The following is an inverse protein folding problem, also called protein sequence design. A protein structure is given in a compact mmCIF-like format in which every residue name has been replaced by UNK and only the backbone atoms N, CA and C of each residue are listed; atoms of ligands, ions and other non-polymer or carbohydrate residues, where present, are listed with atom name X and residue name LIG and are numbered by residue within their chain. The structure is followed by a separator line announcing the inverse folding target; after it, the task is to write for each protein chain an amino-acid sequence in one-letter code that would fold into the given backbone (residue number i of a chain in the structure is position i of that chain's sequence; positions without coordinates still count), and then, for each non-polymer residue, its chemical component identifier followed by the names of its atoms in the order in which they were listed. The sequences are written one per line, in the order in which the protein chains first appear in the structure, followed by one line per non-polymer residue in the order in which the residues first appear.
data_IF_767399067018
#
_entry.id   IF_767399067018
#
_cell.length_a   1.000
_cell.length_b   1.000
_cell.length_c   1.000
_cell.angle_alpha   90.00
_cell.angle_beta   90.00
_cell.angle_gamma   90.00
#
_symmetry.space_group_name_H-M   'P 1'
#
loop_
_entity.id
_entity.type
_entity.pdbx_description
1 polymer ?
#
# COMPACT_ATOMS: atom_id res chain seq x y z
N UNK A 1 -19.20 25.98 -5.27
CA UNK A 1 -18.63 24.78 -6.33
C UNK A 1 -16.62 24.62 -5.53
N UNK A 2 -16.45 26.18 -5.13
CA UNK A 2 -14.51 25.48 -4.70
C UNK A 2 -14.69 24.88 -3.16
N UNK A 3 -15.20 24.40 -2.60
CA UNK A 3 -14.76 23.99 -1.44
C UNK A 3 -15.64 22.08 -2.15
N UNK A 4 -16.05 21.98 -2.91
CA UNK A 4 -16.16 20.28 -3.16
C UNK A 4 -15.36 20.03 -3.90
N UNK A 5 -14.46 20.85 -4.77
CA UNK A 5 -13.23 20.77 -5.59
C UNK A 5 -12.38 20.67 -4.97
N UNK A 6 -12.02 21.60 -3.90
CA UNK A 6 -10.90 21.64 -2.66
C UNK A 6 -10.60 19.98 -2.35
N UNK A 7 -12.04 19.70 -1.46
CA UNK A 7 -12.07 18.63 -0.71
C UNK A 7 -11.78 17.34 -1.76
N UNK A 8 -12.57 17.26 -2.81
CA UNK A 8 -12.53 16.22 -3.69
C UNK A 8 -10.62 15.87 -4.34
N UNK A 9 -10.01 17.29 -4.95
CA UNK A 9 -8.90 17.22 -5.30
C UNK A 9 -7.98 16.83 -4.13
N UNK A 10 -7.85 17.56 -3.26
CA UNK A 10 -7.06 17.40 -2.26
C UNK A 10 -6.94 15.75 -1.00
N UNK A 11 -7.68 15.92 -1.15
CA UNK A 11 -8.27 13.89 -0.08
C UNK A 11 -8.06 13.27 -0.76
N UNK A 12 -8.48 13.18 -2.04
CA UNK A 12 -8.08 12.29 -3.35
C UNK A 12 -6.94 11.95 -3.13
N UNK A 13 -6.23 12.74 -3.39
CA UNK A 13 -4.81 12.82 -4.65
C UNK A 13 -4.12 12.42 -2.76
N UNK A 14 -4.51 12.82 -1.90
CA UNK A 14 -3.40 12.69 -0.71
C UNK A 14 -3.61 11.15 -0.02
N UNK A 15 -5.44 10.10 -0.13
CA UNK A 15 -5.52 8.96 -0.16
C UNK A 15 -4.90 8.04 -1.19
N UNK A 16 -4.59 8.86 -2.04
CA UNK A 16 -3.92 7.43 -3.10
C UNK A 16 -1.89 7.60 -3.17
N UNK A 17 -1.97 8.58 -2.96
CA UNK A 17 -0.18 9.40 -2.14
C UNK A 17 0.15 7.97 -1.00
N UNK A 18 -0.89 8.15 -0.11
CA UNK A 18 -0.79 7.27 1.28
C UNK A 18 -0.63 5.68 0.94
N UNK A 19 -1.75 5.35 0.08
CA UNK A 19 -2.20 3.80 0.14
C UNK A 19 -1.33 3.35 -0.85
N UNK A 20 -1.37 4.03 -2.04
CA UNK A 20 -0.74 3.19 -3.35
C UNK A 20 0.51 3.57 -3.46
N UNK A 21 0.70 5.41 -3.42
CA UNK A 21 2.24 5.92 -3.49
C UNK A 21 1.77 6.46 -5.10
N UNK A 22 0.94 6.36 -5.31
CA UNK A 22 0.80 6.15 -6.97
C UNK A 22 -0.44 7.62 -7.50
N UNK A 23 -0.02 7.89 -9.03
CA UNK A 23 -0.90 9.38 -9.51
C UNK A 23 -2.32 9.19 -9.48
N UNK A 24 -3.09 9.60 -8.98
CA UNK A 24 -4.43 9.41 -9.03
C UNK A 24 -5.12 9.47 -10.26
N UNK A 25 -4.48 10.41 -10.97
CA UNK A 25 -4.84 10.36 -12.76
C UNK A 25 -4.75 9.14 -13.19
N UNK A 26 -4.00 7.88 -12.39
CA UNK A 26 -3.94 6.48 -13.57
C UNK A 26 -4.13 5.53 -13.16
N UNK A 27 -4.87 6.14 -11.63
CA UNK A 27 -5.84 4.51 -10.62
C UNK A 27 -7.10 4.63 -11.53
N UNK A 28 -7.44 3.44 -11.04
CA UNK A 28 -8.58 3.01 -10.99
C UNK A 28 -9.35 2.81 -10.11
N UNK A 29 -10.39 3.78 -9.87
CA UNK A 29 -11.43 3.86 -8.42
C UNK A 29 -11.80 2.36 -8.72
N UNK A 30 -12.57 1.97 -9.33
CA UNK A 30 -13.12 0.39 -9.45
C UNK A 30 -12.03 -0.48 -8.47
N UNK A 31 -10.72 -0.71 -9.13
CA UNK A 31 -10.28 -1.58 -8.69
C UNK A 31 -9.73 -0.80 -6.93
N UNK A 32 -8.85 0.31 -6.85
CA UNK A 32 -8.42 0.71 -5.81
C UNK A 32 -9.47 0.91 -4.74
N UNK A 33 -10.43 1.26 -4.96
CA UNK A 33 -11.37 2.03 -4.09
C UNK A 33 -13.00 1.12 -4.42
N UNK A 34 -12.81 -0.11 -4.64
CA UNK A 34 -13.88 -0.66 -5.18
C UNK A 34 -15.26 -0.56 -4.24
N UNK A 35 -14.95 -0.41 -2.94
CA UNK A 35 -16.36 -0.30 -1.62
C UNK A 35 -16.98 1.05 -2.01
N UNK A 36 -15.65 2.21 -2.52
CA UNK A 36 -16.44 3.51 -2.48
C UNK A 36 -17.27 3.59 -3.90
N UNK A 37 -16.74 3.03 -4.46
CA UNK A 37 -17.37 2.92 -6.04
C UNK A 37 -18.58 2.36 -6.37
N UNK A 38 -18.59 1.12 -5.54
CA UNK A 38 -20.08 0.29 -5.10
C UNK A 38 -20.90 1.21 -4.39
N UNK A 39 -20.56 1.92 -3.53
CA UNK A 39 -21.45 3.07 -2.86
C UNK A 39 -22.02 4.08 -3.47
N UNK A 40 -21.41 4.94 -4.38
CA UNK A 40 -21.74 5.80 -5.67
C UNK A 40 -22.61 4.77 -6.57
N UNK A 41 -22.17 3.69 -7.17
CA UNK A 41 -23.45 2.94 -7.68
C UNK A 41 -24.71 2.87 -7.64
N UNK A 42 -25.05 2.20 -6.38
CA UNK A 42 -26.02 1.53 -5.28
C UNK A 42 -26.64 3.26 -4.93
N UNK A 43 -26.51 4.21 -4.85
CA UNK A 43 -26.95 5.55 -4.32
C UNK A 43 -26.96 6.75 -5.13
N UNK A 44 -26.58 6.53 -6.48
CA UNK A 44 -26.36 7.92 -7.29
C UNK A 44 -25.25 8.92 -6.79
N UNK A 45 -25.01 8.71 -5.66
CA UNK A 45 -23.74 9.33 -5.06
C UNK A 45 -23.42 8.49 -3.56
N UNK A 46 -22.15 8.53 -3.20
CA UNK A 46 -21.35 8.38 -2.12
C UNK A 46 -22.71 8.04 -0.60
N UNK A 47 -22.98 9.96 -0.84
CA UNK A 47 -23.46 9.70 0.51
C UNK A 47 -24.94 9.58 0.67
N UNK A 48 -25.74 8.74 -1.12
CA UNK A 48 -27.39 8.10 -1.13
C UNK A 48 -26.90 6.73 -0.88
N UNK A 49 -25.61 5.97 -1.22
CA UNK A 49 -25.14 5.08 -0.90
C UNK A 49 -25.08 4.70 0.38
N UNK A 50 -24.65 5.32 1.61
CA UNK A 50 -24.27 4.93 2.64
C UNK A 50 -25.44 4.60 3.69
N UNK A 51 -26.35 6.11 3.00
CA UNK A 51 -27.97 5.96 3.62
C UNK A 51 -28.85 4.28 3.26
N UNK A 52 -28.76 4.14 1.72
CA UNK A 52 -29.22 2.66 0.95
C UNK A 52 -28.52 1.97 2.36
N UNK A 53 -27.11 1.82 2.07
CA UNK A 53 -26.14 0.65 2.79
C UNK A 53 -26.62 0.29 4.04
N UNK A 54 -26.74 1.07 5.35
CA UNK A 54 -27.29 1.32 6.33
C UNK A 54 -28.87 0.96 6.48
N UNK A 55 -29.86 1.31 5.81
CA UNK A 55 -31.29 0.54 5.41
C UNK A 55 -31.47 -0.56 5.46
N UNK A 56 -30.20 -1.38 3.97
CA UNK A 56 -30.31 -2.67 4.08
C UNK A 56 -30.00 -3.48 5.21
N UNK A 57 -28.84 -2.60 6.06
CA UNK A 57 -28.15 -3.74 7.07
C UNK A 57 -29.14 -3.60 7.93
N UNK A 58 -30.00 -2.73 8.27
CA UNK A 58 -31.08 -2.08 9.11
C UNK A 58 -32.19 -3.43 9.19
N UNK A 59 -32.55 -4.35 8.00
CA UNK A 59 -33.53 -5.06 6.85
C UNK A 59 -32.58 -6.68 7.22
N UNK A 60 -31.55 -6.25 7.74
CA UNK A 60 -30.60 -7.91 7.24
C UNK A 60 -30.73 -8.76 8.38
N UNK A 61 -31.25 -9.61 8.49
CA UNK A 61 -31.13 -10.46 9.92
C UNK A 61 -29.38 -10.32 9.83
N UNK A 62 -28.78 -10.49 11.64
CA UNK A 62 -27.47 -11.24 11.55
C UNK A 62 -27.85 -12.47 11.05
N UNK A 63 -26.78 -12.64 10.44
CA UNK A 63 -26.43 -14.04 10.15
C UNK A 63 -25.82 -14.84 10.98
N UNK A 64 -26.12 -15.86 11.25
CA UNK A 64 -25.66 -16.68 12.62
C UNK A 64 -23.94 -16.98 12.47
N UNK A 65 -23.08 -17.02 13.13
CA UNK A 65 -21.39 -16.87 13.27
C UNK A 65 -21.53 -18.78 12.77
N UNK A 66 -20.85 -19.00 11.95
CA UNK A 66 -20.72 -20.88 11.54
C UNK A 66 -20.19 -20.87 12.63
N UNK A 67 -20.40 -22.24 13.52
CA UNK A 67 -19.87 -22.84 15.20
C UNK A 67 -18.97 -23.38 14.36
N UNK A 68 -18.42 -23.82 13.18
CA UNK A 68 -17.31 -24.59 12.87
C UNK A 68 -16.25 -23.86 13.07
N UNK A 69 -16.66 -22.42 12.46
CA UNK A 69 -15.10 -21.39 12.19
C UNK A 69 -14.25 -21.08 13.56
N UNK A 70 -12.76 -21.23 13.50
CA UNK A 70 -12.15 -20.95 14.70
C UNK A 70 -12.26 -19.55 14.76
N UNK A 71 -11.95 -18.58 16.47
CA UNK A 71 -11.62 -17.27 15.90
C UNK A 71 -10.10 -17.17 15.56
N UNK A 72 -10.06 -16.44 14.73
CA UNK A 72 -8.49 -16.42 14.44
C UNK A 72 -7.76 -15.96 15.58
N UNK A 73 -6.35 -16.08 15.94
CA UNK A 73 -5.56 -15.84 17.14
C UNK A 73 -4.64 -15.31 16.04
N UNK A 74 -4.94 -13.94 16.04
CA UNK A 74 -3.34 -13.00 15.36
C UNK A 74 -3.32 -13.24 14.03
N UNK A 75 -2.21 -13.19 13.71
CA UNK A 75 -1.65 -13.19 12.96
C UNK A 75 0.07 -14.68 13.32
N UNK A 76 -0.18 -15.36 12.79
CA UNK A 76 0.67 -16.87 13.51
C UNK A 76 1.58 -16.99 12.19
N UNK A 77 2.79 -16.82 12.32
CA UNK A 77 3.84 -17.22 11.21
C UNK A 77 4.28 -18.68 11.45
N UNK A 78 3.96 -19.44 10.17
CA UNK A 78 4.10 -20.63 10.26
C UNK A 78 5.83 -21.48 9.51
N UNK A 79 6.08 -22.24 10.33
CA UNK A 79 7.39 -23.18 9.22
C UNK A 79 6.58 -24.49 8.57
N UNK A 80 7.42 -24.68 7.12
CA UNK A 80 7.10 -25.80 6.92
C UNK A 80 7.50 -27.03 7.70
N UNK A 81 6.62 -28.05 7.92
CA UNK A 81 7.07 -28.87 8.92
C UNK A 81 8.59 -29.81 8.71
N UNK A 82 8.93 -29.89 7.18
CA UNK A 82 10.04 -30.67 6.39
C UNK A 82 10.78 -29.23 5.89
N UNK A 83 10.68 -27.91 6.61
CA UNK A 83 11.68 -26.97 5.68
C UNK A 83 11.33 -27.11 4.46
N UNK A 84 12.27 -26.10 3.45
CA UNK A 84 12.13 -25.71 2.50
C UNK A 84 12.09 -27.12 0.89
N UNK A 85 12.44 -27.83 1.79
CA UNK A 85 12.23 -29.54 0.90
C UNK A 85 11.14 -29.87 0.75
N UNK A 86 10.07 -29.72 1.41
CA UNK A 86 8.53 -29.46 1.88
C UNK A 86 8.08 -28.89 0.12
N UNK A 87 8.83 -27.97 -0.16
CA UNK A 87 8.18 -27.02 -1.49
C UNK A 87 7.86 -27.91 -2.92
N UNK A 88 9.50 -28.44 -3.03
CA UNK A 88 9.37 -29.30 -4.77
C UNK A 88 8.42 -30.62 -4.45
N UNK A 89 8.74 -31.12 -3.39
CA UNK A 89 7.54 -32.34 -2.92
C UNK A 89 5.78 -32.37 -2.97
N UNK A 90 5.74 -31.14 -2.25
CA UNK A 90 4.50 -30.47 -2.60
C UNK A 90 3.70 -30.18 -3.88
N UNK A 91 4.77 -29.81 -4.37
CA UNK A 91 4.50 -29.45 -5.95
C UNK A 91 4.26 -30.57 -7.06
N UNK A 92 5.03 -31.81 -6.26
CA UNK A 92 5.29 -32.68 -7.78
C UNK A 92 4.32 -33.71 -7.03
N UNK A 93 3.72 -33.68 -6.15
CA UNK A 93 2.17 -33.91 -5.44
C UNK A 93 1.10 -33.64 -5.89
N UNK A 94 0.96 -32.04 -5.79
CA UNK A 94 -0.40 -31.06 -5.46
C UNK A 94 -0.91 -31.24 -7.46
N UNK A 95 -2.21 -31.52 -6.91
CA UNK A 95 -2.92 -31.50 -8.03
C UNK A 95 -3.38 -29.88 -8.71
N UNK A 96 -2.65 -29.42 -7.46
CA UNK A 96 -3.35 -27.86 -7.60
C UNK A 96 -1.89 -26.67 -6.92
N UNK A 97 -1.96 -25.26 -7.27
CA UNK A 97 -0.55 -24.72 -7.08
C UNK A 97 -1.26 -23.33 -6.84
N UNK A 98 -1.43 -22.36 -5.49
CA UNK A 98 -1.61 -21.17 -5.23
C UNK A 98 -0.58 -20.72 -5.20
N UNK A 99 -0.24 -19.51 -6.29
CA UNK A 99 0.49 -18.58 -6.49
C UNK A 99 0.72 -17.15 -5.62
N UNK A 100 0.87 -17.17 -4.53
CA UNK A 100 0.88 -15.88 -3.76
C UNK A 100 2.20 -15.16 -3.61
N UNK A 101 3.08 -14.88 -4.86
CA UNK A 101 4.34 -13.96 -5.06
C UNK A 101 3.92 -13.12 -5.95
N UNK A 102 4.77 -11.91 -5.95
CA UNK A 102 4.62 -11.07 -6.63
C UNK A 102 4.21 -11.00 -8.42
N UNK A 103 2.83 -10.49 -8.91
CA UNK A 103 2.77 -10.82 -10.50
C UNK A 103 4.04 -10.64 -11.14
N UNK A 104 4.86 -9.98 -11.17
CA UNK A 104 6.05 -10.26 -12.09
C UNK A 104 6.95 -11.25 -11.69
N UNK A 105 6.91 -11.82 -10.94
CA UNK A 105 8.13 -13.45 -10.11
C UNK A 105 6.89 -13.97 -10.98
N UNK A 106 5.24 -14.18 -10.72
CA UNK A 106 4.57 -15.50 -11.33
C UNK A 106 4.84 -15.34 -12.96
N UNK A 107 4.85 -14.06 -13.67
CA UNK A 107 4.85 -14.30 -15.23
C UNK A 107 5.92 -14.56 -15.26
N UNK A 108 7.32 -14.18 -14.72
CA UNK A 108 8.66 -15.11 -14.93
C UNK A 108 8.41 -16.79 -15.47
N UNK A 109 7.35 -16.88 -13.59
CA UNK A 109 8.18 -18.68 -14.05
C UNK A 109 6.49 -19.36 -14.70
N UNK A 110 5.55 -18.30 -15.32
CA UNK A 110 4.62 -19.19 -16.20
C UNK A 110 4.93 -18.75 -17.94
N UNK A 111 5.87 -18.18 -18.04
CA UNK A 111 5.97 -17.46 -19.38
C UNK A 111 6.45 -18.82 -20.19
N UNK A 112 7.37 -20.22 -19.82
CA UNK A 112 8.08 -21.53 -20.00
C UNK A 112 6.75 -21.92 -20.57
N UNK A 113 5.31 -22.02 -19.86
CA UNK A 113 4.19 -22.81 -19.72
C UNK A 113 3.82 -22.29 -20.82
N UNK A 114 3.55 -20.67 -21.20
CA UNK A 114 2.51 -20.13 -21.80
C UNK A 114 2.93 -20.11 -22.99
N UNK A 115 4.22 -20.51 -23.16
CA UNK A 115 5.04 -20.95 -24.65
C UNK A 115 4.47 -22.17 -25.51
N UNK A 116 4.17 -23.46 -24.40
CA UNK A 116 4.12 -24.47 -24.79
C UNK A 116 2.80 -24.60 -24.76
N UNK A 117 1.69 -23.56 -24.52
CA UNK A 117 0.41 -23.73 -24.65
C UNK A 117 -0.38 -22.90 -25.73
N UNK A 118 -0.93 -23.36 -27.09
CA UNK A 118 -0.89 -22.51 -27.86
C UNK A 118 -1.40 -21.20 -28.26
N UNK A 119 -1.01 -20.02 -28.65
CA UNK A 119 -1.95 -19.09 -29.67
C UNK A 119 -2.23 -17.77 -28.61
N UNK A 120 -0.93 -17.27 -27.70
CA UNK A 120 -1.34 -16.14 -27.05
C UNK A 120 -0.21 -16.06 -25.51
N UNK A 121 0.40 -15.58 -25.29
CA UNK A 121 1.26 -15.10 -24.19
C UNK A 121 0.82 -14.89 -23.42
N UNK A 122 0.70 -15.42 -22.14
CA UNK A 122 0.04 -15.30 -21.17
C UNK A 122 0.82 -14.20 -20.48
N UNK A 123 0.76 -12.76 -20.71
CA UNK A 123 0.66 -11.57 -20.08
C UNK A 123 -0.05 -11.83 -18.57
N UNK A 124 0.78 -12.40 -17.79
CA UNK A 124 0.99 -12.12 -16.45
C UNK A 124 1.04 -11.27 -15.10
N UNK A 125 1.74 -10.35 -16.13
CA UNK A 125 2.25 -8.83 -15.43
C UNK A 125 0.75 -8.26 -15.18
N UNK A 126 0.24 -8.70 -14.06
CA UNK A 126 -0.88 -7.71 -13.97
C UNK A 126 -0.54 -6.69 -13.70
N UNK A 127 0.07 -6.28 -12.66
CA UNK A 127 0.33 -4.71 -11.95
C UNK A 127 1.64 -4.68 -12.14
N UNK A 128 1.86 -2.96 -12.51
CA UNK A 128 3.33 -2.28 -12.25
C UNK A 128 3.28 -1.63 -10.89
N UNK A 129 4.57 -2.36 -10.22
CA UNK A 129 5.19 -2.06 -9.05
C UNK A 129 6.12 -0.64 -8.82
N UNK A 130 5.85 0.32 -7.99
CA UNK A 130 6.47 1.00 -8.28
C UNK A 130 7.35 1.50 -6.53
N UNK A 131 8.24 2.22 -7.35
CA UNK A 131 9.44 2.40 -5.96
C UNK A 131 9.02 2.84 -4.95
N UNK A 132 9.16 2.85 -3.50
CA UNK A 132 9.38 3.33 -2.28
C UNK A 132 10.42 3.07 -1.50
N UNK A 133 11.09 4.14 -0.45
CA UNK A 133 11.52 4.13 0.31
C UNK A 133 11.01 4.73 1.78
N UNK A 134 11.46 3.38 2.55
CA UNK A 134 11.14 4.47 4.35
C UNK A 134 12.62 5.01 4.75
N UNK A 135 12.10 6.00 5.45
CA UNK A 135 13.48 6.36 6.58
C UNK A 135 12.94 6.73 7.76
N UNK A 136 13.69 6.07 8.58
CA UNK A 136 13.32 6.09 10.11
C UNK A 136 14.47 7.00 11.07
N UNK A 137 14.03 8.08 11.55
CA UNK A 137 14.25 9.31 12.22
C UNK A 137 14.36 9.79 13.51
N UNK A 138 15.27 10.43 14.25
CA UNK A 138 14.50 10.34 15.68
C UNK A 138 15.28 11.90 15.72
N UNK A 139 14.55 12.79 16.34
CA UNK A 139 14.82 13.97 16.80
C UNK A 139 14.68 13.88 17.98
N UNK A 140 15.52 15.08 18.92
CA UNK A 140 15.59 15.71 20.40
C UNK A 140 14.73 16.74 20.38
N UNK A 141 13.70 16.87 21.29
CA UNK A 141 13.45 18.69 21.07
C UNK A 141 13.35 19.55 19.93
N UNK A 142 12.95 19.01 19.06
CA UNK A 142 12.99 19.58 17.74
C UNK A 142 12.11 20.03 17.29
N UNK A 143 10.83 19.62 18.06
CA UNK A 143 9.45 20.14 17.02
C UNK A 143 8.81 21.55 17.14
N UNK A 144 8.55 22.02 16.29
CA UNK A 144 8.04 23.75 15.66
C UNK A 144 7.19 23.65 17.15
N UNK A 145 7.31 24.78 17.84
CA UNK A 145 5.84 25.18 19.52
C UNK A 145 4.39 25.03 18.47
N UNK A 146 4.35 25.22 17.38
CA UNK A 146 2.98 25.36 16.85
C UNK A 146 2.03 24.37 16.45
N UNK A 147 3.26 22.85 16.44
CA UNK A 147 2.67 22.21 15.90
C UNK A 147 2.50 21.00 16.87
N UNK A 148 2.76 21.11 18.24
CA UNK A 148 2.59 20.55 19.45
C UNK A 148 0.90 20.80 20.12
N UNK A 149 0.36 20.02 20.38
CA UNK A 149 -0.85 19.73 21.18
C UNK A 149 -0.60 19.41 22.45
N UNK A 150 -0.79 20.47 24.03
CA UNK A 150 -0.48 20.30 25.24
C UNK A 150 0.80 19.79 25.29
N UNK A 151 1.70 20.72 24.37
CA UNK A 151 3.77 20.39 24.54
C UNK A 151 3.72 18.76 23.85
N UNK A 152 3.10 18.21 23.35
CA UNK A 152 3.10 16.65 22.76
C UNK A 152 3.08 16.59 21.38
N UNK A 153 3.42 16.13 20.06
CA UNK A 153 3.08 15.55 19.01
C UNK A 153 2.34 14.16 18.79
N UNK A 154 0.66 15.54 18.96
CA UNK A 154 -0.50 14.16 18.60
C UNK A 154 -0.75 13.62 17.44
N UNK A 155 -0.91 12.48 17.32
CA UNK A 155 -1.81 12.16 15.86
C UNK A 155 -1.23 11.06 15.25
N UNK A 156 -1.81 10.50 13.87
CA UNK A 156 -1.00 9.49 13.29
C UNK A 156 -0.03 10.11 12.27
N UNK A 157 0.44 11.10 12.15
CA UNK A 157 1.03 11.52 10.61
C UNK A 157 0.21 12.41 9.90
N UNK A 158 1.00 13.14 8.90
CA UNK A 158 1.07 14.07 8.51
C UNK A 158 1.26 13.08 6.72
N UNK A 159 0.32 13.90 5.86
CA UNK A 159 0.38 13.11 4.16
C UNK A 159 1.01 14.03 3.37
N UNK A 160 1.95 14.51 2.26
CA UNK A 160 2.41 15.75 1.63
C UNK A 160 1.61 15.77 0.15
N UNK A 161 0.78 16.59 0.13
CA UNK A 161 0.67 16.74 -1.15
C UNK A 161 1.67 17.40 -1.78
N UNK A 162 2.31 17.22 -3.34
CA UNK A 162 3.41 17.70 -3.88
C UNK A 162 2.87 19.52 -4.04
N UNK A 163 2.12 20.13 -4.04
CA UNK A 163 1.82 21.54 -4.01
C UNK A 163 2.58 21.75 -2.71
N UNK A 164 3.10 21.35 -2.12
CA UNK A 164 3.55 21.98 -0.84
C UNK A 164 4.91 22.40 -0.92
N UNK A 165 5.34 21.94 -2.16
CA UNK A 165 6.99 21.39 -2.78
C UNK A 165 8.04 21.13 -1.76
N UNK A 166 7.36 19.61 -1.47
CA UNK A 166 8.15 18.59 -0.58
C UNK A 166 8.24 17.29 -1.12
N UNK A 167 9.19 16.74 -1.53
CA UNK A 167 9.34 15.33 -1.64
C UNK A 167 9.15 14.06 -1.58
N UNK A 168 8.96 13.93 0.18
CA UNK A 168 8.16 12.99 1.06
C UNK A 168 6.54 12.73 0.60
N UNK A 169 6.22 11.62 0.72
CA UNK A 169 4.75 11.38 1.02
C UNK A 169 4.20 11.47 1.70
N UNK A 170 4.46 11.39 2.90
CA UNK A 170 4.06 11.22 4.68
C UNK A 170 5.06 10.90 5.31
N UNK A 171 4.61 11.01 6.56
CA UNK A 171 5.57 11.03 7.45
C UNK A 171 4.34 10.20 8.85
N UNK A 172 4.64 9.36 9.17
CA UNK A 172 4.08 8.53 10.66
C UNK A 172 4.75 9.28 11.64
N UNK A 173 3.52 9.40 12.46
CA UNK A 173 4.46 9.87 13.70
C UNK A 173 4.52 8.43 15.03
N UNK A 174 5.43 7.70 14.90
CA UNK A 174 5.91 6.65 15.58
C UNK A 174 5.47 6.22 16.74
N UNK A 175 6.57 7.29 17.35
CA UNK A 175 6.25 7.56 18.73
C UNK A 175 5.45 8.23 19.37
N UNK A 176 4.33 9.01 18.90
CA UNK A 176 2.78 8.97 19.36
C UNK A 176 1.97 8.45 19.38
N UNK A 177 1.94 7.42 18.24
CA UNK A 177 1.57 5.87 17.83
C UNK A 177 1.53 4.93 18.96
N UNK A 178 2.71 4.91 19.27
CA UNK A 178 2.90 3.68 20.15
C UNK A 178 4.35 3.74 20.97
N UNK A 179 3.67 4.04 22.04
CA UNK A 179 4.37 4.89 23.25
C UNK A 179 5.84 3.53 23.97
N UNK A 180 6.78 4.40 23.78
CA UNK A 180 8.25 2.94 24.66
C UNK A 180 8.63 2.64 22.95
N UNK A 181 8.34 3.62 21.70
CA UNK A 181 8.80 3.13 20.79
C UNK A 181 10.03 4.18 20.75
N UNK A 182 10.36 5.47 21.56
CA UNK A 182 11.17 6.47 21.20
C UNK A 182 11.65 6.91 22.82
N UNK A 183 13.24 7.06 23.00
CA UNK A 183 13.56 7.30 24.45
C UNK A 183 12.63 8.57 24.84
N UNK A 184 12.02 9.05 25.92
CA UNK A 184 12.00 10.32 26.61
C UNK A 184 12.65 11.39 25.67
N UNK A 185 11.81 12.58 25.29
CA UNK A 185 12.60 13.76 24.71
C UNK A 185 12.45 13.71 23.40
N UNK A 186 12.55 12.37 22.53
CA UNK A 186 12.75 12.30 21.51
C UNK A 186 11.36 11.76 20.47
N UNK A 187 11.51 12.06 19.58
CA UNK A 187 10.22 11.93 18.54
C UNK A 187 11.10 10.81 17.21
N UNK A 188 10.08 9.41 16.85
CA UNK A 188 9.89 8.73 15.91
C UNK A 188 9.55 8.67 15.14
N UNK A 189 10.29 9.53 13.87
CA UNK A 189 9.36 9.65 12.39
C UNK A 189 9.62 8.58 11.59
N UNK A 190 8.86 7.99 10.73
CA UNK A 190 8.81 7.19 9.72
C UNK A 190 8.48 8.04 8.47
N UNK A 191 9.37 7.82 7.49
CA UNK A 191 9.00 9.00 6.31
C UNK A 191 8.92 8.08 5.18
N UNK A 192 8.32 8.19 4.16
CA UNK A 192 8.19 7.40 3.26
C UNK A 192 8.26 8.49 1.80
N UNK A 193 9.51 8.01 0.79
CA UNK A 193 9.61 8.77 -0.49
C UNK A 193 9.47 7.94 -1.49
N UNK A 194 9.49 8.29 -2.49
CA UNK A 194 8.88 7.42 -3.75
C UNK A 194 7.79 7.35 -4.46
N UNK A 195 7.46 6.66 -4.96
CA UNK A 195 6.23 6.23 -5.53
C UNK A 195 6.13 7.18 -7.20
N UNK A 196 5.11 6.98 -7.50
CA UNK A 196 4.88 7.12 -9.16
C UNK A 196 5.58 9.02 -9.19
N UNK A 197 5.44 9.59 -8.05
CA UNK A 197 5.72 11.11 -8.34
C UNK A 197 7.68 11.31 -7.82
N UNK A 198 7.86 10.01 -7.88
CA UNK A 198 9.84 10.15 -7.22
C UNK A 198 10.27 8.79 -7.48
N UNK A 199 10.63 8.32 -8.76
CA UNK A 199 10.90 7.19 -8.93
C UNK A 199 12.47 7.60 -8.80
N UNK A 200 13.21 8.41 -9.10
CA UNK A 200 14.59 9.15 -8.87
C UNK A 200 15.28 8.14 -7.33
N UNK A 201 14.60 7.75 -6.78
CA UNK A 201 15.04 7.27 -5.59
C UNK A 201 15.91 5.79 -5.15
N UNK A 202 15.80 5.29 -6.60
CA UNK A 202 16.51 4.30 -6.63
C UNK A 202 18.11 4.26 -7.17
N UNK A 203 18.63 5.34 -7.80
CA UNK A 203 19.40 5.69 -7.73
C UNK A 203 20.02 6.65 -6.62
N UNK A 204 19.38 7.16 -5.73
CA UNK A 204 19.72 7.98 -4.78
C UNK A 204 20.55 7.22 -3.37
N UNK A 205 21.99 7.66 -2.97
CA UNK A 205 22.13 6.79 -1.88
C UNK A 205 21.59 7.60 -0.34
N UNK A 206 21.26 6.19 0.83
CA UNK A 206 20.80 6.56 2.02
C UNK A 206 20.94 7.80 2.85
N UNK A 207 22.21 8.57 2.51
CA UNK A 207 22.61 9.70 3.21
C UNK A 207 21.63 11.04 2.46
N UNK A 208 21.36 10.84 1.20
CA UNK A 208 20.82 11.74 0.03
C UNK A 208 19.53 11.88 0.51
N UNK A 209 19.20 10.31 1.10
CA UNK A 209 17.68 10.08 1.24
C UNK A 209 17.52 10.89 2.71
N UNK A 210 18.12 10.79 3.12
CA UNK A 210 18.17 11.49 4.35
C UNK A 210 18.08 12.40 4.54
N UNK A 211 19.01 13.59 3.99
CA UNK A 211 19.19 14.92 3.35
C UNK A 211 17.40 15.41 2.82
N UNK A 212 16.75 14.62 2.02
CA UNK A 212 15.82 14.85 1.73
C UNK A 212 14.53 14.95 2.61
N UNK A 213 14.83 14.08 3.71
CA UNK A 213 13.68 13.74 4.62
C UNK A 213 13.97 15.13 5.59
N UNK A 214 15.40 15.37 6.28
CA UNK A 214 15.66 16.10 7.19
C UNK A 214 15.08 17.62 6.73
N UNK A 215 15.68 17.61 5.61
CA UNK A 215 15.09 19.01 4.40
C UNK A 215 13.27 19.20 4.05
N UNK A 216 12.37 18.25 4.20
CA UNK A 216 10.93 18.05 4.60
C UNK A 216 10.17 18.32 5.64
N UNK A 217 11.23 17.54 6.62
CA UNK A 217 10.75 18.03 7.80
C UNK A 217 11.10 19.14 8.42
N UNK A 218 11.99 19.69 8.30
CA UNK A 218 12.45 21.15 9.04
C UNK A 218 11.17 22.29 8.38
N UNK A 219 10.56 22.28 7.08
CA UNK A 219 9.68 22.93 6.18
C UNK A 219 8.22 22.41 7.20
N UNK A 220 7.78 21.69 7.67
CA UNK A 220 6.60 21.11 8.24
C UNK A 220 6.73 21.15 9.74
N UNK A 221 7.68 20.70 10.51
CA UNK A 221 7.63 20.05 11.47
C UNK A 221 8.40 20.63 12.83
N UNK A 222 9.78 20.45 12.30
CA UNK A 222 11.00 20.46 12.70
C UNK A 222 12.01 21.74 12.55
N UNK A 223 12.17 22.23 13.84
CA UNK A 223 12.97 23.75 14.00
C UNK A 223 14.10 23.77 12.87
N UNK A 224 13.98 24.66 12.03
CA UNK A 224 15.21 25.09 11.19
C UNK A 224 16.71 25.10 11.51
N UNK A 225 16.36 25.47 12.83
CA UNK A 225 18.02 25.38 13.56
C UNK A 225 18.49 23.58 14.46
N UNK A 226 17.11 23.16 14.67
CA UNK A 226 17.63 21.53 14.83
C UNK A 226 18.89 21.36 14.73
N UNK A 227 19.32 20.26 15.73
CA UNK A 227 20.64 19.38 15.18
C UNK A 227 20.11 18.64 14.20
N UNK A 228 21.01 17.93 13.56
CA UNK A 228 20.78 17.00 12.57
C UNK A 228 19.78 16.02 13.23
N UNK A 229 19.04 15.03 12.71
CA UNK A 229 18.95 13.78 12.79
C UNK A 229 19.57 12.51 13.64
N UNK A 230 19.11 11.60 14.13
CA UNK A 230 19.82 10.62 14.27
C UNK A 230 19.18 9.25 13.52
N UNK A 231 19.89 9.23 12.74
CA UNK A 231 19.16 8.20 11.76
C UNK A 231 18.89 6.21 12.06
N UNK A 232 18.09 5.83 11.95
CA UNK A 232 17.53 4.69 12.82
C UNK A 232 18.00 3.32 11.78
N UNK A 233 17.50 4.21 10.55
CA UNK A 233 17.57 3.09 9.07
C UNK A 233 17.07 3.67 8.09
N UNK A 234 17.38 3.55 7.16
CA UNK A 234 16.79 3.70 5.37
C UNK A 234 16.75 2.23 4.93
N UNK A 235 15.42 2.05 4.15
CA UNK A 235 15.28 1.33 3.43
C UNK A 235 14.43 1.45 1.85
N UNK A 236 15.32 1.15 0.91
CA UNK A 236 14.84 0.87 -0.65
C UNK A 236 13.79 -0.05 -1.06
N UNK A 237 12.81 0.04 -1.40
CA UNK A 237 11.87 -1.17 -2.09
C UNK A 237 11.87 -0.65 -3.42
N UNK A 238 12.51 -1.47 -4.53
CA UNK A 238 12.66 -1.42 -5.62
C UNK A 238 11.04 -1.67 -6.46
N UNK A 239 10.52 -2.27 -5.85
CA UNK A 239 9.56 -2.78 -6.42
C UNK A 239 8.13 -3.13 -4.80
N UNK A 240 7.93 -2.26 -4.87
CA UNK A 240 7.25 -1.75 -3.36
C UNK A 240 5.55 -1.94 -3.38
N UNK A 241 4.88 -1.08 -4.29
CA UNK A 241 3.22 -1.12 -3.89
C UNK A 241 2.87 -1.20 -5.63
N UNK A 242 1.92 -2.43 -5.50
CA UNK A 242 1.06 -2.79 -6.96
C UNK A 242 0.23 -1.41 -7.16
N UNK A 243 0.39 -0.78 -8.15
CA UNK A 243 -0.62 0.08 -8.72
C UNK A 243 -2.09 -0.67 -10.27
N UNK A 244 -2.91 -0.59 -9.52
CA UNK A 244 -4.37 -0.92 -9.66
C UNK A 244 -4.62 0.57 -11.15
N UNK A 245 -3.89 0.52 -12.04
CA UNK A 245 -4.16 1.03 -13.28
C UNK A 245 -5.39 1.09 -13.72
N UNK A 246 -5.91 2.07 -14.73
CA UNK A 246 -7.93 2.31 -15.39
C UNK A 246 -7.91 0.91 -16.09
N UNK A 247 -6.91 -0.13 -16.54
CA UNK A 247 -7.06 -1.11 -17.46
C UNK A 247 -6.58 -2.56 -16.37
N UNK A 248 -6.17 -2.38 -15.23
CA UNK A 248 -6.15 -3.33 -14.04
C UNK A 248 -7.38 -4.36 -14.15
N UNK A 249 -8.76 -4.36 -14.41
CA UNK A 249 -9.41 -4.84 -14.40
C UNK A 249 -9.42 -6.25 -15.44
N UNK A 250 -9.28 -5.27 -16.47
CA UNK A 250 -9.64 -5.88 -17.94
C UNK A 250 -8.30 -6.88 -18.07
N UNK A 251 -6.45 -6.84 -17.95
CA UNK A 251 -5.70 -7.51 -17.37
C UNK A 251 -5.81 -8.50 -16.43
N UNK A 252 -6.66 -8.29 -15.19
CA UNK A 252 -7.23 -9.51 -14.20
C UNK A 252 -8.18 -10.89 -14.81
N UNK A 253 -8.75 -10.21 -15.99
CA UNK A 253 -10.24 -10.81 -16.50
C UNK A 253 -9.13 -12.02 -17.67
N UNK A 254 -8.43 -10.48 -18.38
CA UNK A 254 -7.57 -11.65 -19.38
C UNK A 254 -6.24 -12.76 -18.82
N UNK A 255 -5.99 -12.29 -17.71
CA UNK A 255 -5.26 -13.54 -16.73
C UNK A 255 -6.21 -14.79 -16.45
N UNK A 256 -7.42 -14.29 -15.91
CA UNK A 256 -8.25 -15.65 -15.42
C UNK A 256 -8.96 -16.39 -16.98
N UNK A 257 -8.76 -15.71 -17.73
CA UNK A 257 -9.39 -16.21 -18.78
C UNK A 257 -8.24 -16.71 -19.80
N UNK A 258 -6.83 -16.87 -20.03
CA UNK A 258 -5.70 -16.91 -20.45
C UNK A 258 -5.71 -18.74 -19.62
N UNK A 259 -5.19 -18.65 -17.81
CA UNK A 259 -5.46 -20.01 -17.41
C UNK A 259 -6.70 -21.06 -17.42
N UNK A 260 -8.04 -20.49 -17.81
CA UNK A 260 -9.09 -21.65 -18.47
C UNK A 260 -8.82 -22.11 -18.85
N UNK A 261 -8.49 -21.18 -20.59
CA UNK A 261 -8.54 -21.67 -21.79
C UNK A 261 -7.03 -22.40 -21.98
N UNK A 262 -6.01 -22.61 -21.43
CA UNK A 262 -4.99 -23.15 -21.12
C UNK A 262 -4.57 -24.76 -20.76
N UNK A 263 -5.91 -24.86 -20.11
CA UNK A 263 -5.77 -26.47 -19.55
C UNK A 263 -5.68 -26.10 -17.70
N UNK A 264 -5.11 -24.68 -17.52
CA UNK A 264 -4.52 -24.75 -15.93
C UNK A 264 -5.37 -24.76 -15.49
N UNK A 265 -5.87 -24.97 -14.75
CA UNK A 265 -6.90 -25.30 -14.08
C UNK A 265 -6.91 -25.99 -12.23
N UNK A 266 -5.94 -26.10 -12.46
CA UNK A 266 -5.28 -26.77 -11.22
C UNK A 266 -4.69 -25.19 -10.63
N UNK A 267 -4.34 -23.97 -10.97
CA UNK A 267 -3.23 -22.99 -10.85
C UNK A 267 -4.16 -21.72 -10.69
N UNK A 268 -4.02 -21.23 -9.28
CA UNK A 268 -4.69 -20.19 -8.97
C UNK A 268 -3.54 -19.23 -8.66
N UNK A 269 -3.85 -18.03 -9.01
CA UNK A 269 -3.26 -16.44 -8.61
C UNK A 269 -3.87 -15.56 -7.33
N UNK A 270 -2.65 -15.73 -6.36
CA UNK A 270 -2.83 -14.45 -5.13
C UNK A 270 -2.01 -13.81 -4.59
N UNK A 271 -2.50 -12.72 -3.76
CA UNK A 271 -1.51 -12.14 -3.45
C UNK A 271 -1.94 -10.61 -3.34
N UNK A 272 -1.41 -9.35 -3.21
CA UNK A 272 -1.71 -8.42 -3.40
C UNK A 272 -1.25 -7.47 -4.69
#
# INVERSE_FOLDING_TARGET
MYLKQFVSHNLTTLLHADVYAGDPSKLSMKAAFGKVWKLEQNGGSIIGGTFKGIQEKNKAPKQPRVPRLPKPKGQTVGSLRKGLTMWPEAISQSKSLVMTIPSHVASSLLRPLSILLTGGGCRCTITILLPTSCCSVHFKEAIQIECLIDGELKGFGQLHPRSQGVETLGTIYSSSLFPNRAPAGRFLLLNYIGGSTNPGILSNKDGELVEVVDHDLRKMLINSNAKEPSVLGVRVWPQAIPQFLVDHLDLLDAAKSSLQGNGLQGLFLGGN
#
